data_IF_460818684984
#
_entry.id   IF_460818684984
#
_cell.length_a   1.000
_cell.length_b   1.000
_cell.length_c   1.000
_cell.angle_alpha   90.00
_cell.angle_beta   90.00
_cell.angle_gamma   90.00
#
_symmetry.space_group_name_H-M   'P 1'
#
loop_
_entity.id
_entity.type
_entity.pdbx_description
1 polymer ?
#
# COMPACT_ATOMS: atom_id res chain seq x y z
N UNK A 1 -41.46 22.36 16.85
CA UNK A 1 -40.37 22.01 15.99
C UNK A 1 -39.17 20.80 16.73
N UNK A 2 -39.39 20.07 15.78
CA UNK A 2 -38.26 18.54 16.59
C UNK A 2 -36.60 19.42 16.25
N UNK A 3 -36.09 18.53 17.54
CA UNK A 3 -34.54 18.45 17.03
C UNK A 3 -33.87 17.94 16.49
N UNK A 4 -32.89 18.52 15.99
CA UNK A 4 -32.18 17.83 14.58
C UNK A 4 -31.05 17.54 14.68
N UNK A 5 -30.04 16.42 14.77
CA UNK A 5 -28.79 16.20 14.85
C UNK A 5 -27.96 16.54 13.60
N UNK A 6 -26.97 17.36 13.37
CA UNK A 6 -26.23 17.47 12.26
C UNK A 6 -24.47 16.98 12.58
N UNK A 7 -24.45 16.07 11.75
CA UNK A 7 -23.04 15.66 11.33
C UNK A 7 -21.99 16.69 10.83
N UNK A 8 -22.20 17.80 10.38
CA UNK A 8 -21.22 18.31 10.06
C UNK A 8 -21.00 19.02 11.46
N UNK A 9 -21.85 19.83 12.20
CA UNK A 9 -21.62 20.57 13.52
C UNK A 9 -21.38 19.50 14.39
N UNK A 10 -21.11 18.20 14.76
CA UNK A 10 -21.58 17.35 15.45
C UNK A 10 -21.89 17.53 17.03
N UNK A 11 -23.58 18.47 16.46
CA UNK A 11 -24.86 18.70 17.73
C UNK A 11 -25.95 18.51 17.16
N UNK A 12 -26.81 18.80 18.19
CA UNK A 12 -28.04 18.57 17.68
C UNK A 12 -28.51 20.09 18.02
N UNK A 13 -29.04 20.48 16.78
CA UNK A 13 -29.82 21.62 16.52
C UNK A 13 -31.17 21.72 16.98
N UNK A 14 -32.07 22.69 17.79
CA UNK A 14 -33.51 23.08 17.99
C UNK A 14 -33.91 23.72 16.84
N UNK A 15 -33.34 24.67 16.42
CA UNK A 15 -33.82 25.63 15.31
C UNK A 15 -33.95 24.82 13.87
N UNK A 16 -34.49 23.65 13.78
CA UNK A 16 -34.61 22.68 12.95
C UNK A 16 -33.46 22.63 11.49
N UNK A 17 -34.07 22.47 10.09
CA UNK A 17 -33.36 22.58 8.82
C UNK A 17 -32.67 24.39 8.62
N UNK A 18 -33.30 24.80 9.28
CA UNK A 18 -32.52 26.73 9.08
C UNK A 18 -31.11 26.43 9.22
N UNK A 19 -30.45 25.22 10.43
CA UNK A 19 -28.77 25.45 10.83
C UNK A 19 -27.97 25.49 9.61
N UNK A 20 -28.90 24.58 8.87
CA UNK A 20 -27.69 24.11 7.22
C UNK A 20 -27.30 25.57 6.79
N UNK A 21 -28.15 26.80 6.97
CA UNK A 21 -27.53 28.39 6.29
C UNK A 21 -27.00 28.94 7.05
N UNK A 22 -26.34 29.05 8.29
CA UNK A 22 -25.91 29.36 9.14
C UNK A 22 -24.44 29.57 8.78
N UNK A 23 -24.05 30.74 8.68
CA UNK A 23 -22.88 30.97 8.71
C UNK A 23 -21.43 29.73 9.33
N UNK A 24 -21.74 29.24 11.01
CA UNK A 24 -21.00 28.61 11.63
C UNK A 24 -21.04 27.38 10.94
N UNK A 25 -22.23 27.03 10.82
CA UNK A 25 -22.29 25.61 10.02
C UNK A 25 -21.60 25.49 8.74
N UNK A 26 -21.59 26.60 7.10
CA UNK A 26 -20.90 26.67 6.59
C UNK A 26 -19.50 26.62 6.57
N UNK A 27 -18.89 27.66 7.55
CA UNK A 27 -17.41 27.52 7.72
C UNK A 27 -16.88 26.43 8.63
N UNK A 28 -17.63 25.35 8.65
CA UNK A 28 -17.07 24.04 9.26
C UNK A 28 -17.31 23.15 8.19
N UNK A 29 -18.27 23.19 7.38
CA UNK A 29 -18.07 22.17 6.29
C UNK A 29 -17.42 22.69 5.20
N UNK A 30 -17.15 23.74 4.86
CA UNK A 30 -15.77 24.71 4.26
C UNK A 30 -14.59 23.63 4.76
N UNK A 31 -14.37 23.93 5.45
CA UNK A 31 -12.89 22.75 6.67
C UNK A 31 -13.22 21.53 6.17
N UNK A 32 -14.21 20.56 6.56
CA UNK A 32 -14.38 19.96 6.40
C UNK A 32 -13.91 19.03 4.94
N UNK A 33 -14.25 20.08 4.13
CA UNK A 33 -14.63 19.34 2.36
C UNK A 33 -13.03 19.79 2.07
N UNK A 34 -12.34 20.93 2.79
CA UNK A 34 -11.09 21.17 1.94
C UNK A 34 -10.48 20.16 2.53
N UNK A 35 -10.16 19.89 3.56
CA UNK A 35 -9.37 18.50 3.83
C UNK A 35 -9.85 17.32 3.15
N UNK A 36 -10.85 16.95 3.39
CA UNK A 36 -11.71 15.51 2.78
C UNK A 36 -11.01 16.22 0.88
N UNK A 37 -10.91 17.44 0.42
CA UNK A 37 -10.45 17.42 -1.18
C UNK A 37 -9.06 17.37 -1.30
N UNK A 38 -8.24 17.02 -0.26
CA UNK A 38 -6.69 17.14 -0.41
C UNK A 38 -6.77 15.60 -0.38
N UNK A 39 -7.19 15.06 0.64
CA UNK A 39 -6.88 13.42 0.55
C UNK A 39 -7.36 12.73 -0.82
N UNK A 40 -8.66 13.21 -1.89
CA UNK A 40 -8.77 12.65 -2.50
C UNK A 40 -7.85 13.13 -3.91
N UNK A 41 -7.69 14.38 -3.33
CA UNK A 41 -6.39 14.71 -4.79
C UNK A 41 -4.72 13.71 -4.55
N UNK A 42 -4.48 14.10 -3.18
CA UNK A 42 -3.36 12.82 -3.37
C UNK A 42 -3.86 11.72 -3.65
N UNK A 43 -4.72 10.68 -3.69
CA UNK A 43 -5.42 9.36 -4.12
C UNK A 43 -5.61 9.64 -5.91
N UNK A 44 -5.90 11.06 -6.20
CA UNK A 44 -5.78 11.18 -7.70
C UNK A 44 -4.26 10.97 -8.57
N UNK A 45 -3.50 11.77 -7.78
CA UNK A 45 -2.37 11.38 -8.05
C UNK A 45 -1.96 10.36 -8.84
N UNK A 46 -2.05 9.51 -7.86
CA UNK A 46 -1.69 8.01 -8.15
C UNK A 46 -2.45 7.36 -8.75
N UNK A 47 -3.38 7.59 -10.07
CA UNK A 47 -3.50 7.58 -10.97
C UNK A 47 -3.07 7.50 -12.00
N UNK A 48 -1.95 7.89 -12.40
CA UNK A 48 -1.17 7.69 -13.27
C UNK A 48 0.17 6.84 -13.08
N UNK A 49 0.48 6.84 -11.88
CA UNK A 49 1.70 6.06 -11.11
C UNK A 49 1.40 4.92 -9.76
N UNK A 50 0.54 4.20 -9.81
CA UNK A 50 0.20 3.40 -8.87
C UNK A 50 1.56 3.05 -7.93
N UNK A 51 1.10 3.34 -6.70
CA UNK A 51 2.27 2.70 -5.86
C UNK A 51 1.45 1.29 -5.60
N UNK A 52 2.85 0.39 -6.03
CA UNK A 52 3.15 -1.12 -5.09
C UNK A 52 3.64 -1.15 -4.65
N UNK A 53 3.48 -1.93 -3.14
CA UNK A 53 4.79 -2.39 -2.52
C UNK A 53 4.18 -3.79 -1.83
N UNK A 54 5.41 -4.35 -0.95
CA UNK A 54 5.35 -5.26 -0.20
C UNK A 54 4.38 -4.88 0.89
N UNK A 55 3.01 -5.93 1.14
CA UNK A 55 2.74 -5.77 2.38
C UNK A 55 3.43 -5.23 3.83
N UNK A 56 2.89 -4.28 4.16
CA UNK A 56 3.01 -3.90 5.76
C UNK A 56 1.83 -3.89 6.36
N UNK A 57 1.83 -3.65 7.57
CA UNK A 57 0.69 -3.49 8.78
C UNK A 57 0.31 -1.88 8.79
N UNK A 58 1.28 -1.29 8.24
CA UNK A 58 0.67 0.41 8.07
C UNK A 58 -0.38 0.65 6.92
N UNK A 59 -0.12 -0.25 6.52
CA UNK A 59 -1.25 -0.19 4.80
C UNK A 59 -2.51 -0.61 5.20
N UNK A 60 -3.02 -1.40 6.62
CA UNK A 60 -3.80 -1.47 7.35
C UNK A 60 -4.74 0.40 7.22
N UNK A 61 -4.21 1.23 7.44
CA UNK A 61 -5.07 2.43 7.48
C UNK A 61 -6.24 2.91 6.92
N UNK A 62 -7.45 3.19 7.62
CA UNK A 62 -8.30 3.69 7.07
C UNK A 62 -8.98 5.37 6.81
N UNK A 63 -9.77 5.83 5.76
CA UNK A 63 -9.98 6.84 6.21
C UNK A 63 -11.88 7.29 6.14
N UNK A 64 -12.14 8.25 6.77
CA UNK A 64 -13.46 8.54 6.97
C UNK A 64 -14.21 9.40 5.60
N UNK A 65 -15.28 8.56 5.01
CA UNK A 65 -15.77 9.23 3.84
C UNK A 65 -17.16 10.35 4.17
N UNK A 66 -17.19 11.39 3.95
CA UNK A 66 -17.62 12.28 4.97
C UNK A 66 -19.29 12.09 4.03
N UNK A 67 -19.22 11.85 2.96
CA UNK A 67 -20.53 11.95 1.99
C UNK A 67 -21.27 10.53 2.37
N UNK A 68 -20.70 9.47 2.13
CA UNK A 68 -21.30 8.01 2.68
C UNK A 68 -21.29 8.04 4.55
N UNK A 69 -20.80 8.79 5.24
CA UNK A 69 -20.65 8.42 6.41
C UNK A 69 -20.12 7.43 6.91
N UNK A 70 -19.31 7.00 6.80
CA UNK A 70 -18.31 5.20 7.06
C UNK A 70 -16.88 5.51 6.68
N UNK A 71 -16.89 4.27 7.31
CA UNK A 71 -14.77 4.24 7.41
C UNK A 71 -14.50 3.46 6.37
N UNK A 72 -13.69 3.51 5.28
CA UNK A 72 -13.23 2.92 4.07
C UNK A 72 -11.87 2.69 4.03
N UNK A 73 -11.38 1.72 3.64
CA UNK A 73 -10.00 1.50 3.92
C UNK A 73 -9.35 2.21 2.39
N UNK A 74 -8.08 2.85 3.08
CA UNK A 74 -6.93 3.75 2.37
C UNK A 74 -6.83 2.84 1.01
N UNK A 75 -6.11 2.07 1.44
CA UNK A 75 -5.20 1.11 0.22
C UNK A 75 -5.69 -0.35 0.12
N UNK A 76 -5.65 -0.90 -0.93
CA UNK A 76 -5.72 -2.00 -1.24
C UNK A 76 -4.96 -3.45 -0.80
N UNK A 77 -4.78 -4.07 0.61
CA UNK A 77 -3.93 -4.81 0.42
C UNK A 77 -4.05 -6.40 0.10
N UNK A 78 -3.06 -7.07 -0.13
CA UNK A 78 -3.47 -8.44 -0.13
C UNK A 78 -2.26 -9.07 0.70
N UNK A 79 -2.46 -10.26 0.78
CA UNK A 79 -1.18 -10.82 2.18
C UNK A 79 0.32 -11.21 1.57
N UNK A 80 0.48 -10.90 0.59
CA UNK A 80 1.68 -9.99 0.21
C UNK A 80 2.39 -8.56 -0.48
N UNK A 81 1.35 -7.95 -0.47
CA UNK A 81 1.55 -6.71 -1.79
C UNK A 81 0.14 -5.65 -0.77
N UNK A 82 0.44 -4.44 -1.44
CA UNK A 82 -0.41 -3.16 -1.39
C UNK A 82 -0.29 -2.27 -2.38
N UNK A 83 -1.40 -1.85 -2.73
CA UNK A 83 -1.83 -0.71 -3.78
C UNK A 83 -2.30 0.22 -3.09
N UNK A 84 -1.20 1.32 -3.07
CA UNK A 84 -1.63 2.70 -1.87
C UNK A 84 -2.69 3.19 -3.35
N UNK A 85 -2.96 3.96 -1.59
CA UNK A 85 -4.82 4.93 -2.47
C UNK A 85 -5.86 3.72 -3.10
N UNK A 86 -5.73 2.67 -3.33
CA UNK A 86 -6.43 1.53 -3.84
C UNK A 86 -7.86 1.73 -3.74
N UNK A 87 -8.13 1.72 -1.99
CA UNK A 87 -9.35 1.58 -1.66
C UNK A 87 -10.09 2.86 -1.39
N UNK A 88 -9.26 3.84 -1.42
CA UNK A 88 -10.23 4.73 -1.41
C UNK A 88 -10.83 4.81 -3.16
N UNK A 89 -9.78 4.91 -4.27
CA UNK A 89 -10.11 5.83 -5.66
C UNK A 89 -11.48 4.61 -5.88
N UNK A 90 -11.52 3.15 -5.25
CA UNK A 90 -12.45 2.69 -5.69
C UNK A 90 -13.62 2.48 -5.23
N UNK A 91 -13.88 2.89 -3.54
CA UNK A 91 -14.50 3.91 -3.00
C UNK A 91 -15.68 4.73 -4.05
N UNK A 92 -15.01 5.38 -4.16
CA UNK A 92 -14.91 6.94 -4.85
C UNK A 92 -15.63 6.67 -6.02
N UNK A 93 -15.36 5.54 -6.85
CA UNK A 93 -15.61 5.21 -8.15
C UNK A 93 -16.81 4.48 -7.98
N UNK A 94 -17.61 4.09 -6.87
CA UNK A 94 -18.63 3.39 -6.51
C UNK A 94 -19.94 4.39 -7.01
N UNK A 95 -21.18 3.65 -7.48
CA UNK A 95 -22.33 4.53 -7.71
C UNK A 95 -23.01 5.11 -6.60
N UNK A 96 -22.94 3.74 -5.56
CA UNK A 96 -23.19 4.09 -4.28
C UNK A 96 -22.61 5.60 -3.72
N UNK A 97 -21.37 5.81 -3.93
CA UNK A 97 -21.29 6.95 -3.49
C UNK A 97 -21.32 8.15 -4.00
N UNK A 98 -21.52 8.04 -5.56
CA UNK A 98 -22.02 8.99 -6.31
C UNK A 98 -23.36 9.84 -6.04
N UNK A 99 -24.08 8.63 -5.59
CA UNK A 99 -25.74 9.20 -4.55
C UNK A 99 -25.65 9.57 -3.42
N UNK A 100 -24.76 9.01 -2.90
CA UNK A 100 -24.57 9.59 -1.46
C UNK A 100 -23.89 11.24 -1.48
N UNK A 101 -23.18 11.64 -2.44
CA UNK A 101 -22.20 12.64 -2.59
C UNK A 101 -23.38 13.57 -2.80
N UNK A 102 -24.22 13.16 -3.78
CA UNK A 102 -25.06 14.13 -4.61
C UNK A 102 -26.12 14.75 -3.24
N UNK A 103 -26.63 13.60 -2.62
CA UNK A 103 -27.22 13.63 -1.09
C UNK A 103 -26.88 14.54 -0.02
N UNK A 104 -25.61 14.80 0.09
CA UNK A 104 -24.71 14.89 1.16
C UNK A 104 -24.26 16.50 0.81
N UNK A 105 -24.22 16.79 -0.72
CA UNK A 105 -24.09 18.34 -1.18
C UNK A 105 -25.59 18.90 -1.12
N UNK A 106 -26.96 17.97 -1.25
CA UNK A 106 -28.00 18.77 -1.06
C UNK A 106 -28.54 18.96 0.64
N UNK A 107 -28.44 17.99 0.81
CA UNK A 107 -28.57 18.36 3.01
C UNK A 107 -27.47 19.23 3.47
N UNK A 108 -26.43 19.53 2.89
CA UNK A 108 -25.65 20.37 3.77
C UNK A 108 -25.27 22.16 2.81
N UNK A 109 -26.23 22.13 1.74
CA UNK A 109 -26.15 23.12 1.01
C UNK A 109 -24.72 23.41 0.31
N UNK A 110 -24.03 22.50 0.64
CA UNK A 110 -22.36 22.89 0.15
C UNK A 110 -22.28 23.42 -1.48
N UNK A 111 -21.17 23.87 -1.63
CA UNK A 111 -20.87 24.56 -2.90
C UNK A 111 -20.63 23.83 -4.34
N UNK A 112 -21.78 23.68 -5.21
CA UNK A 112 -21.81 22.90 -6.14
C UNK A 112 -20.51 22.59 -6.86
N UNK A 113 -19.53 23.76 -7.18
CA UNK A 113 -18.36 23.49 -8.00
C UNK A 113 -17.62 22.50 -7.64
N UNK A 114 -17.41 22.37 -6.13
CA UNK A 114 -16.69 21.40 -5.43
C UNK A 114 -17.07 20.03 -5.66
N UNK A 115 -18.27 19.71 -6.01
CA UNK A 115 -18.81 18.27 -5.72
C UNK A 115 -18.27 17.32 -6.96
N UNK A 116 -17.65 17.63 -8.30
CA UNK A 116 -17.31 16.66 -9.04
C UNK A 116 -15.45 16.70 -8.65
N UNK A 117 -14.95 17.24 -8.19
CA UNK A 117 -13.93 16.84 -7.06
C UNK A 117 -14.05 15.50 -6.45
N UNK A 118 -14.83 14.89 -6.05
CA UNK A 118 -15.23 13.78 -5.11
C UNK A 118 -15.90 12.99 -5.95
N UNK A 119 -16.14 12.73 -7.10
CA UNK A 119 -16.69 11.78 -7.89
C UNK A 119 -15.34 11.56 -9.09
N UNK A 120 -15.16 10.23 -8.76
CA UNK A 120 -14.27 9.95 -9.76
C UNK A 120 -15.05 9.44 -10.93
N UNK A 121 -14.29 9.53 -12.16
CA UNK A 121 -15.11 8.68 -13.31
C UNK A 121 -14.64 7.71 -13.69
N UNK A 122 -15.55 6.83 -14.35
CA UNK A 122 -14.91 5.35 -15.35
C UNK A 122 -13.75 5.52 -15.52
N UNK A 123 -13.90 6.16 -16.50
CA UNK A 123 -12.57 6.74 -17.25
C UNK A 123 -11.56 6.82 -16.14
N UNK A 124 -10.89 7.44 -15.37
CA UNK A 124 -10.39 7.59 -14.66
C UNK A 124 -9.89 6.16 -14.14
N UNK A 125 -10.85 5.78 -13.34
CA UNK A 125 -10.94 4.08 -12.90
C UNK A 125 -10.71 2.92 -14.32
N UNK A 126 -10.89 3.22 -14.84
CA UNK A 126 -10.42 2.14 -16.17
C UNK A 126 -8.67 2.33 -16.36
N UNK A 127 -8.56 3.56 -16.09
CA UNK A 127 -7.30 4.12 -16.32
C UNK A 127 -6.04 3.76 -15.22
N UNK A 128 -6.87 3.65 -14.15
CA UNK A 128 -5.82 3.36 -12.62
C UNK A 128 -5.61 1.63 -12.66
N UNK A 129 -6.89 0.79 -12.99
CA UNK A 129 -6.69 -0.53 -13.16
C UNK A 129 -5.60 -0.86 -14.42
N UNK A 130 -5.78 -0.37 -15.41
CA UNK A 130 -4.77 -0.47 -16.81
C UNK A 130 -3.05 -0.38 -15.85
N UNK A 131 -3.19 0.82 -15.31
CA UNK A 131 -1.65 1.33 -14.70
C UNK A 131 -1.52 0.45 -13.62
N UNK A 132 -2.31 -0.04 -12.56
CA UNK A 132 -2.07 -1.01 -11.55
C UNK A 132 -1.82 -2.28 -11.99
N UNK A 133 -2.07 -2.88 -12.50
CA UNK A 133 -1.54 -3.87 -13.53
C UNK A 133 -0.52 -3.68 -14.22
N UNK A 134 0.05 -3.07 -14.93
CA UNK A 134 1.75 -2.74 -15.24
C UNK A 134 2.60 -2.44 -14.10
N UNK A 135 1.89 -1.75 -13.18
CA UNK A 135 3.00 -1.75 -11.80
C UNK A 135 2.74 -2.95 -10.76
N UNK A 136 1.89 -4.02 -10.75
CA UNK A 136 1.93 -5.33 -10.43
C UNK A 136 2.90 -6.02 -10.89
N UNK A 137 2.62 -5.84 -12.27
CA UNK A 137 4.31 -6.96 -13.50
C UNK A 137 5.63 -6.11 -13.55
N UNK A 138 5.68 -5.32 -13.15
CA UNK A 138 6.75 -4.57 -12.92
C UNK A 138 7.51 -4.61 -11.80
N UNK A 139 6.62 -4.91 -10.44
CA UNK A 139 6.70 -5.17 -9.09
C UNK A 139 7.16 -6.91 -9.09
N UNK A 140 6.50 -7.60 -9.98
CA UNK A 140 7.06 -9.56 -9.63
C UNK A 140 8.30 -9.34 -10.59
N UNK A 141 8.07 -8.45 -11.87
CA UNK A 141 9.51 -8.99 -12.35
C UNK A 141 10.47 -8.37 -11.53
N UNK A 142 10.56 -7.28 -10.84
CA UNK A 142 11.57 -6.55 -9.90
C UNK A 142 12.22 -7.64 -8.61
N UNK A 143 10.88 -8.42 -8.25
CA UNK A 143 11.13 -9.26 -7.35
C UNK A 143 11.64 -10.91 -7.96
N UNK A 144 11.08 -11.18 -8.74
CA UNK A 144 12.00 -12.28 -9.74
C UNK A 144 13.47 -12.14 -9.82
N UNK A 145 13.96 -10.74 -10.23
CA UNK A 145 15.23 -10.97 -10.50
C UNK A 145 16.02 -10.98 -8.87
N UNK A 146 15.36 -9.82 -8.13
CA UNK A 146 16.03 -9.87 -6.69
C UNK A 146 16.40 -11.78 -6.02
N UNK A 147 15.27 -12.29 -6.55
CA UNK A 147 15.53 -13.96 -6.26
C UNK A 147 16.52 -14.91 -7.22
N UNK A 148 16.46 -14.48 -8.27
CA UNK A 148 17.50 -14.46 -9.54
C UNK A 148 18.92 -14.69 -9.00
N UNK A 149 19.14 -12.99 -8.40
CA UNK A 149 20.07 -12.93 -7.60
C UNK A 149 20.83 -13.33 -6.77
N UNK A 150 20.20 -13.43 -5.78
CA UNK A 150 20.28 -13.82 -4.37
C UNK A 150 20.62 -15.57 -4.93
N UNK A 151 19.99 -16.34 -5.20
CA UNK A 151 20.09 -17.46 -5.70
C UNK A 151 21.52 -17.92 -6.00
N UNK A 152 21.89 -16.81 -6.96
CA UNK A 152 23.40 -16.90 -7.37
C UNK A 152 24.72 -16.93 -6.55
N UNK A 153 24.42 -15.67 -5.86
CA UNK A 153 24.97 -15.41 -5.00
C UNK A 153 25.37 -16.57 -4.12
N UNK A 154 24.11 -17.17 -3.76
CA UNK A 154 24.43 -19.16 -2.60
C UNK A 154 25.35 -20.08 -3.83
N UNK A 155 24.66 -19.69 -4.47
CA UNK A 155 25.65 -20.81 -5.82
C UNK A 155 26.96 -20.63 -5.40
N UNK A 156 27.55 -19.37 -6.19
CA UNK A 156 28.88 -18.79 -5.76
C UNK A 156 29.40 -18.75 -4.44
N UNK A 157 28.99 -19.09 -3.48
CA UNK A 157 29.53 -18.94 -1.73
C UNK A 157 29.69 -20.72 -1.65
N UNK A 158 28.47 -21.31 -2.19
CA UNK A 158 28.51 -22.43 -1.89
C UNK A 158 29.71 -23.61 -2.61
N UNK A 159 29.96 -23.03 -4.20
CA UNK A 159 30.86 -23.14 -5.06
C UNK A 159 32.14 -22.81 -4.54
N UNK A 160 32.62 -21.91 -3.92
CA UNK A 160 33.75 -21.27 -3.39
C UNK A 160 34.24 -22.27 -2.16
N UNK A 161 33.24 -22.96 -1.27
CA UNK A 161 33.16 -23.42 0.14
C UNK A 161 33.42 -24.87 -0.44
N UNK A 162 33.31 -25.38 -1.03
CA UNK A 162 33.70 -26.53 -1.97
C UNK A 162 34.92 -26.42 -2.33
N UNK A 163 35.08 -25.28 -2.75
CA UNK A 163 36.83 -25.47 -3.89
C UNK A 163 37.71 -25.19 -2.66
N UNK A 164 37.68 -24.76 -1.31
CA UNK A 164 38.35 -24.28 -0.26
C UNK A 164 38.74 -25.88 0.06
N UNK A 165 37.40 -27.00 0.12
CA UNK A 165 37.27 -27.80 1.36
C UNK A 165 38.25 -29.02 0.12
N UNK A 166 38.24 -28.81 -0.77
CA UNK A 166 38.93 -29.15 -2.11
C UNK A 166 40.86 -29.42 -1.49
N UNK A 167 40.96 -27.58 -1.57
CA UNK A 167 42.23 -27.58 -1.61
C UNK A 167 42.57 -28.27 -0.12
N UNK A 168 41.85 -27.95 0.91
CA UNK A 168 42.50 -28.06 2.31
C UNK A 168 42.54 -29.65 2.32
N UNK A 169 41.79 -30.50 1.39
CA UNK A 169 41.99 -32.18 1.52
C UNK A 169 43.11 -32.75 0.89
N UNK A 170 43.25 -32.01 -0.61
CA UNK A 170 44.84 -32.12 -1.28
C UNK A 170 45.96 -31.67 -0.62
N UNK A 171 45.95 -30.45 0.35
CA UNK A 171 47.08 -30.36 0.59
C UNK A 171 47.22 -31.11 2.09
N UNK A 172 46.16 -31.31 2.84
CA UNK A 172 46.43 -32.52 4.12
C UNK A 172 46.22 -33.97 3.65
N UNK A 173 45.96 -34.39 2.87
CA UNK A 173 45.66 -35.96 2.80
C UNK A 173 47.37 -36.50 1.88
N UNK A 174 47.90 -35.77 1.68
CA UNK A 174 49.11 -36.63 1.36
C UNK A 174 50.45 -36.12 2.41
N UNK A 175 49.82 -34.57 3.13
CA UNK A 175 50.96 -34.69 4.32
C UNK A 175 50.73 -35.72 5.16
N UNK A 176 49.62 -35.69 5.32
CA UNK A 176 49.20 -36.95 6.83
C UNK A 176 49.54 -38.14 6.63
N UNK A 177 49.58 -38.90 5.27
CA UNK A 177 49.65 -39.95 4.80
C UNK A 177 51.16 -40.29 4.74
N UNK A 178 52.07 -38.84 4.37
CA UNK A 178 53.96 -39.01 4.24
C UNK A 178 53.86 -39.36 5.96
N UNK A 179 53.51 -38.10 6.88
CA UNK A 179 53.58 -38.47 8.14
C UNK A 179 53.43 -39.54 8.97
N UNK A 180 52.32 -40.28 8.67
CA UNK A 180 52.00 -41.77 8.60
C UNK A 180 52.51 -42.83 8.42
N UNK A 181 53.53 -42.74 7.44
CA UNK A 181 54.09 -43.79 6.76
C UNK A 181 56.10 -43.68 7.33
N UNK A 182 56.20 -42.14 7.82
CA UNK A 182 57.28 -41.78 8.68
C UNK A 182 57.14 -42.49 9.71
N UNK A 183 56.63 -42.53 10.61
CA UNK A 183 56.27 -42.72 12.00
C UNK A 183 56.32 -44.93 11.22
N UNK A 184 55.63 -44.81 10.83
CA UNK A 184 55.36 -46.49 10.40
C UNK A 184 57.18 -47.05 10.26
N UNK A 185 57.82 -46.66 9.46
CA UNK A 185 59.04 -46.72 9.37
C UNK A 185 60.11 -46.74 10.40
N UNK A 186 60.03 -46.18 10.91
CA UNK A 186 60.43 -45.26 12.15
C UNK A 186 60.96 -46.36 13.20
N UNK A 187 59.10 -47.08 13.73
CA UNK A 187 59.01 -47.97 14.25
C UNK A 187 59.37 -49.62 14.12
N UNK A 188 59.49 -49.38 12.62
CA UNK A 188 60.18 -51.50 12.32
C UNK A 188 61.59 -51.48 12.06
N UNK A 189 62.44 -50.27 12.47
CA UNK A 189 63.49 -49.94 12.06
C UNK A 189 64.34 -50.50 13.73
N UNK A 190 63.93 -50.50 14.87
CA UNK A 190 64.19 -50.70 16.03
C UNK A 190 63.76 -52.46 16.55
#
# INVERSE_FOLDING_TARGET
>A
MGAFYCSVCRKTDFSGKGHIYGKSHQSKLKVILVKFTEKVKEARRTIKNPQVEKYSPHHEEKFWCYCCALEVQKHVTDSNISVLYGGLLEHMSTPEHRKNTHKFWWDNKAEPKLRDKFIITEEETERFKSEVSKALEQFEEKEDVLIKQQAAVIRSQEQHRLEVLQSLSEVCFPGMLQAILFYFFCISDE
#
